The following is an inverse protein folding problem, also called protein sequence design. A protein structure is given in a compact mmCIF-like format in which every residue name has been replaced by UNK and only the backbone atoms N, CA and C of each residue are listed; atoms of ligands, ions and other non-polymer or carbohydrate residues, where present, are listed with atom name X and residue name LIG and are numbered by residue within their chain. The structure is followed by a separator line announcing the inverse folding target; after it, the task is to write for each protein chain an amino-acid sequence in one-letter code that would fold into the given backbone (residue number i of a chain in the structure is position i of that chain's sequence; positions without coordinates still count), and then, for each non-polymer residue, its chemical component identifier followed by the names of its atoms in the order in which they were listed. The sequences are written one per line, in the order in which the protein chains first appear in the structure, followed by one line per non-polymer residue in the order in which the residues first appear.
data_IF_808916489258
#
_entry.id   IF_808916489258
#
_cell.length_a   1.000
_cell.length_b   1.000
_cell.length_c   1.000
_cell.angle_alpha   90.00
_cell.angle_beta   90.00
_cell.angle_gamma   90.00
#
_symmetry.space_group_name_H-M   'P 1'
#
loop_
_entity.id
_entity.type
_entity.pdbx_description
1 polymer ?
#
# COMPACT_ATOMS: atom_id res chain seq x y z
N UNK A 1 22.35 32.88 -73.87
CA UNK A 1 23.14 32.91 -72.80
C UNK A 1 22.30 32.78 -71.42
N UNK A 2 21.85 31.29 -70.87
CA UNK A 2 20.82 31.33 -69.60
C UNK A 2 21.66 31.06 -68.69
N UNK A 3 21.77 32.91 -67.41
CA UNK A 3 22.11 32.49 -66.21
C UNK A 3 20.80 31.42 -65.50
N UNK A 4 21.88 30.45 -64.70
CA UNK A 4 21.16 29.50 -63.79
C UNK A 4 21.67 30.65 -62.74
N UNK A 5 20.24 30.69 -61.82
CA UNK A 5 20.78 30.97 -60.04
C UNK A 5 20.59 30.18 -59.54
N UNK A 6 21.55 29.77 -58.88
CA UNK A 6 21.87 28.69 -58.17
C UNK A 6 21.13 29.59 -56.43
N UNK A 7 19.66 28.80 -56.04
CA UNK A 7 19.03 29.15 -54.69
C UNK A 7 19.89 28.03 -53.96
N UNK A 8 20.95 28.79 -53.22
CA UNK A 8 21.34 27.85 -51.90
C UNK A 8 20.42 27.60 -50.72
N UNK A 9 19.32 26.77 -50.55
CA UNK A 9 18.37 26.39 -49.27
C UNK A 9 19.29 26.15 -47.83
N UNK A 10 19.76 27.03 -46.92
CA UNK A 10 20.42 27.01 -45.74
C UNK A 10 19.30 26.11 -44.67
N UNK A 11 19.44 25.01 -44.47
CA UNK A 11 18.49 24.11 -44.01
C UNK A 11 19.15 24.09 -42.34
N UNK A 12 18.33 25.21 -41.24
CA UNK A 12 18.67 25.59 -39.68
C UNK A 12 18.19 24.50 -39.17
N UNK A 13 19.29 23.29 -38.60
CA UNK A 13 18.30 22.32 -37.63
C UNK A 13 18.52 23.34 -36.71
N UNK A 14 17.15 23.56 -35.90
CA UNK A 14 17.13 23.55 -34.48
C UNK A 14 17.06 22.64 -33.53
N UNK A 15 18.27 22.29 -32.84
CA UNK A 15 18.55 21.52 -31.85
C UNK A 15 17.81 21.64 -30.86
N UNK A 16 16.24 21.00 -30.61
CA UNK A 16 15.84 21.19 -29.54
C UNK A 16 16.28 20.57 -28.53
N UNK A 17 17.39 21.02 -27.55
CA UNK A 17 18.09 20.14 -26.73
C UNK A 17 16.89 20.20 -25.10
N UNK A 18 15.83 19.34 -25.34
CA UNK A 18 15.10 19.38 -24.03
C UNK A 18 16.33 18.48 -22.65
N UNK A 19 17.31 18.84 -22.29
CA UNK A 19 17.80 18.34 -20.66
C UNK A 19 16.37 18.39 -20.31
N UNK A 20 16.40 16.92 -19.93
CA UNK A 20 15.78 16.24 -19.31
C UNK A 20 16.81 16.81 -17.75
N UNK A 21 15.94 17.14 -16.91
CA UNK A 21 16.54 17.51 -15.66
C UNK A 21 15.77 16.66 -15.12
N UNK A 22 17.39 15.35 -15.21
CA UNK A 22 16.77 13.98 -13.90
C UNK A 22 16.48 15.11 -12.35
N UNK A 23 15.69 15.55 -12.38
CA UNK A 23 15.49 15.85 -10.79
C UNK A 23 15.69 14.53 -9.64
N UNK A 24 17.08 14.40 -9.05
CA UNK A 24 17.77 13.70 -8.13
C UNK A 24 16.45 13.51 -7.23
N UNK A 25 15.69 11.86 -7.27
CA UNK A 25 14.39 11.09 -6.69
C UNK A 25 15.48 10.89 -5.33
N UNK A 26 16.48 10.31 -5.62
CA UNK A 26 17.04 10.03 -4.23
C UNK A 26 17.66 10.82 -3.38
N UNK A 27 16.98 12.40 -3.51
CA UNK A 27 17.32 12.89 -2.28
C UNK A 27 16.30 13.15 -1.81
N UNK A 28 14.76 12.83 -2.54
CA UNK A 28 13.50 13.45 -1.69
C UNK A 28 12.93 11.75 -0.73
N UNK A 29 13.85 10.72 -0.80
CA UNK A 29 13.11 9.28 0.01
C UNK A 29 13.71 9.66 1.16
N UNK A 30 15.63 10.04 1.23
CA UNK A 30 16.22 9.98 2.46
C UNK A 30 15.35 11.35 3.45
N UNK A 31 14.85 12.28 2.81
CA UNK A 31 13.85 13.08 3.83
C UNK A 31 12.74 12.94 4.66
N UNK A 32 11.78 11.35 3.93
CA UNK A 32 11.00 10.77 4.28
C UNK A 32 11.21 10.09 5.57
N UNK A 33 12.30 9.24 5.40
CA UNK A 33 13.02 8.07 6.21
C UNK A 33 14.14 8.64 7.50
N UNK A 34 13.84 8.44 8.84
CA UNK A 34 14.51 9.01 9.57
C UNK A 34 14.99 7.40 10.27
N UNK A 35 16.27 7.45 10.44
CA UNK A 35 16.37 6.35 11.78
C UNK A 35 15.69 6.46 13.20
N UNK A 36 14.88 5.39 13.29
CA UNK A 36 14.20 4.95 14.35
C UNK A 36 13.04 3.93 14.38
N UNK A 37 12.46 3.69 15.55
CA UNK A 37 11.57 2.68 15.13
C UNK A 37 10.40 3.40 15.23
N UNK A 38 9.94 2.69 13.74
CA UNK A 38 8.09 2.65 13.41
C UNK A 38 7.40 2.03 14.01
N UNK A 39 7.87 0.96 15.21
CA UNK A 39 6.54 0.55 15.97
C UNK A 39 7.58 0.04 17.23
N UNK A 40 7.14 -0.14 18.01
CA UNK A 40 7.95 -0.47 19.67
C UNK A 40 6.72 -1.05 20.53
N UNK A 41 6.58 -2.12 20.77
CA UNK A 41 6.63 -3.10 21.69
C UNK A 41 4.94 -3.13 21.65
N UNK A 42 4.32 -3.16 20.42
CA UNK A 42 2.67 -3.24 20.17
C UNK A 42 1.80 -4.72 20.73
N UNK A 43 1.00 -4.53 21.45
CA UNK A 43 0.54 -5.33 22.31
C UNK A 43 -1.15 -5.54 21.48
N UNK A 44 -1.58 -4.56 21.14
CA UNK A 44 -3.09 -4.48 20.52
C UNK A 44 -2.85 -3.90 19.33
N UNK A 45 -3.78 -4.78 18.36
CA UNK A 45 -4.13 -4.03 17.07
C UNK A 45 -4.96 -2.57 17.37
N UNK A 46 -5.57 -2.09 15.89
CA UNK A 46 -5.97 -0.37 16.25
C UNK A 46 -7.12 -0.69 16.41
N UNK A 47 -8.12 -1.90 16.71
CA UNK A 47 -9.40 -2.02 17.32
C UNK A 47 -9.31 -2.06 18.71
N UNK A 48 -8.31 -2.39 19.66
CA UNK A 48 -7.76 -2.70 21.11
C UNK A 48 -7.66 -4.30 21.14
N UNK A 49 -7.96 -5.25 20.00
CA UNK A 49 -7.52 -6.27 20.47
C UNK A 49 -6.58 -7.03 20.95
N UNK A 50 -5.79 -7.47 22.03
CA UNK A 50 -4.57 -7.73 22.09
C UNK A 50 -4.01 -9.20 21.43
N UNK A 51 -3.23 -9.46 20.64
CA UNK A 51 -2.64 -9.77 19.72
C UNK A 51 -2.13 -10.84 19.86
N UNK A 52 -1.72 -12.23 19.52
CA UNK A 52 -0.80 -14.00 19.77
C UNK A 52 -0.09 -14.13 18.71
N UNK A 53 0.96 -14.82 19.02
CA UNK A 53 1.56 -15.25 18.16
C UNK A 53 1.00 -16.46 17.48
N UNK A 54 1.08 -17.30 16.37
CA UNK A 54 0.80 -18.38 16.15
C UNK A 54 1.19 -19.30 16.80
N UNK A 55 0.38 -20.45 17.10
CA UNK A 55 0.69 -21.71 17.84
C UNK A 55 1.23 -23.42 17.15
N UNK A 56 0.52 -23.35 15.70
CA UNK A 56 1.13 -23.76 14.84
C UNK A 56 2.90 -23.47 14.74
N UNK A 57 3.58 -24.44 13.38
CA UNK A 57 4.73 -24.08 12.55
C UNK A 57 4.79 -22.30 12.24
N UNK A 58 4.79 -21.93 13.08
CA UNK A 58 5.35 -20.59 12.35
C UNK A 58 5.77 -20.58 11.11
N UNK A 59 5.26 -19.12 10.32
CA UNK A 59 5.76 -18.50 9.22
C UNK A 59 5.81 -17.33 8.75
N UNK A 60 6.64 -16.43 8.17
CA UNK A 60 6.38 -14.95 8.02
C UNK A 60 6.38 -14.79 6.51
N UNK A 61 5.18 -14.19 6.03
CA UNK A 61 5.17 -13.80 4.71
C UNK A 61 5.15 -12.65 4.82
N UNK A 62 5.72 -11.83 3.57
CA UNK A 62 6.36 -10.36 3.60
C UNK A 62 6.10 -10.03 2.43
N UNK A 63 5.05 -8.87 1.91
CA UNK A 63 4.70 -8.82 0.77
C UNK A 63 4.65 -6.58 0.64
N UNK A 64 5.33 -6.36 -0.88
CA UNK A 64 4.72 -4.95 -0.99
C UNK A 64 3.41 -4.92 -1.66
N UNK A 65 2.60 -4.05 -1.48
CA UNK A 65 1.84 -3.65 -2.19
C UNK A 65 1.73 -2.26 -2.75
N UNK A 66 1.76 -2.08 -4.09
CA UNK A 66 1.25 -0.80 -4.89
C UNK A 66 -0.27 -1.03 -5.36
N UNK A 67 -0.70 -0.17 -5.50
CA UNK A 67 -2.84 0.16 -5.24
C UNK A 67 -2.57 1.40 -5.97
N UNK A 68 -3.20 1.37 -7.43
CA UNK A 68 -3.28 2.57 -7.95
C UNK A 68 -4.59 3.59 -7.37
N UNK A 69 -4.97 4.59 -7.40
CA UNK A 69 -5.81 5.34 -7.19
C UNK A 69 -6.97 4.72 -7.31
N UNK A 70 -8.18 4.76 -6.57
CA UNK A 70 -9.03 4.09 -6.55
C UNK A 70 -9.62 3.01 -6.34
N UNK A 71 -7.99 1.97 -6.07
CA UNK A 71 -8.18 0.18 -5.85
C UNK A 71 -8.99 0.27 -4.66
N UNK A 72 -9.96 -0.62 -4.44
CA UNK A 72 -10.58 -1.03 -3.59
C UNK A 72 -10.24 -2.79 -3.62
N UNK A 73 -9.71 -3.60 -2.39
CA UNK A 73 -9.88 -4.78 -1.81
C UNK A 73 -11.67 -5.46 -2.04
N UNK A 74 -11.41 -6.77 -1.91
CA UNK A 74 -12.89 -7.43 -1.74
C UNK A 74 -13.01 -6.99 0.07
N UNK A 75 -13.82 -7.79 0.25
CA UNK A 75 -14.24 -7.90 1.87
C UNK A 75 -13.53 -9.15 1.87
N UNK A 76 -12.66 -8.98 3.04
CA UNK A 76 -11.73 -10.30 3.84
C UNK A 76 -11.00 -10.30 5.17
N UNK A 77 -11.40 -11.10 5.48
CA UNK A 77 -10.59 -11.01 7.05
C UNK A 77 -8.58 -11.95 6.59
N UNK A 78 -8.47 -12.00 7.58
CA UNK A 78 -6.89 -12.18 7.84
C UNK A 78 -6.93 -13.06 9.44
N UNK A 79 -6.78 -14.70 9.36
CA UNK A 79 -6.71 -15.31 10.48
C UNK A 79 -5.38 -14.79 11.71
N UNK A 80 -4.50 -14.26 10.99
CA UNK A 80 -3.21 -13.59 11.58
C UNK A 80 -2.96 -12.15 11.65
N UNK A 81 -2.71 -11.75 12.55
CA UNK A 81 -1.77 -10.67 12.15
C UNK A 81 -0.73 -10.20 11.82
N UNK A 82 -0.54 -9.10 11.25
CA UNK A 82 0.44 -8.69 10.20
C UNK A 82 0.84 -7.27 11.31
N UNK A 83 2.40 -7.04 10.37
CA UNK A 83 2.78 -5.74 10.60
C UNK A 83 2.46 -4.67 9.22
N UNK A 84 1.91 -3.69 9.03
CA UNK A 84 1.78 -3.06 8.16
C UNK A 84 2.38 -1.67 8.15
N UNK A 85 3.12 -1.14 7.29
CA UNK A 85 3.60 0.34 7.11
C UNK A 85 3.57 1.26 5.62
N UNK A 86 2.72 1.84 5.63
CA UNK A 86 2.78 2.83 4.69
C UNK A 86 3.94 4.07 4.32
N UNK A 87 4.29 3.50 2.89
CA UNK A 87 5.49 4.40 2.30
C UNK A 87 5.33 5.31 1.56
N UNK A 88 4.13 5.37 0.63
CA UNK A 88 3.55 6.40 -0.06
C UNK A 88 1.86 6.53 0.12
N UNK A 89 1.45 7.10 0.41
CA UNK A 89 -0.02 7.69 0.01
C UNK A 89 -0.77 7.53 1.32
N UNK A 90 -1.79 6.93 1.12
CA UNK A 90 -2.90 6.83 2.17
C UNK A 90 -3.28 5.52 2.18
N UNK A 91 -3.27 4.11 3.36
CA UNK A 91 -4.38 3.44 3.49
C UNK A 91 -5.55 3.43 3.95
N UNK A 92 -6.64 3.69 3.79
CA UNK A 92 -8.24 3.33 4.41
C UNK A 92 -8.11 1.98 4.63
N UNK A 93 -8.62 1.11 5.73
CA UNK A 93 -9.15 -0.06 6.00
C UNK A 93 -10.22 0.27 6.62
N UNK A 94 -11.56 -0.33 6.20
CA UNK A 94 -12.59 -0.07 6.64
C UNK A 94 -13.06 -1.59 7.12
N UNK A 95 -13.98 -0.97 8.65
CA UNK A 95 -13.65 -2.83 9.41
C UNK A 95 -15.36 -2.88 9.39
N UNK A 96 -15.75 -4.31 9.41
CA UNK A 96 -17.18 -4.63 9.85
C UNK A 96 -16.80 -5.52 10.85
N UNK A 97 -16.71 -5.08 12.12
CA UNK A 97 -16.97 -5.51 13.44
C UNK A 97 -18.16 -6.30 14.10
N UNK A 98 -19.47 -6.13 13.12
CA UNK A 98 -20.71 -7.04 14.06
C UNK A 98 -21.51 -7.98 13.14
N UNK A 99 -20.54 -8.51 12.12
CA UNK A 99 -20.90 -9.82 11.23
C UNK A 99 -19.60 -10.83 11.67
N UNK A 100 -20.52 -12.06 11.75
CA UNK A 100 -19.20 -12.78 12.30
C UNK A 100 -18.90 -13.58 11.09
N UNK A 101 -17.23 -14.47 11.56
CA UNK A 101 -16.77 -14.53 10.50
C UNK A 101 -17.23 -15.75 9.61
N UNK A 102 -18.11 -16.68 10.34
CA UNK A 102 -19.00 -17.51 9.40
C UNK A 102 -20.47 -17.70 9.34
N UNK A 103 -21.02 -15.95 9.48
CA UNK A 103 -22.20 -15.23 8.41
C UNK A 103 -22.13 -15.91 7.11
N UNK A 104 -22.80 -16.49 6.07
CA UNK A 104 -23.00 -16.90 4.76
C UNK A 104 -23.99 -15.51 4.69
N UNK A 105 -23.81 -15.30 3.37
CA UNK A 105 -24.83 -14.52 2.33
C UNK A 105 -24.96 -12.66 3.35
N UNK A 106 -24.50 -12.56 4.21
CA UNK A 106 -24.85 -11.21 4.99
C UNK A 106 -23.97 -10.38 4.16
N UNK A 107 -24.81 -9.19 3.78
CA UNK A 107 -23.97 -7.69 3.34
C UNK A 107 -22.87 -6.90 4.88
N UNK A 108 -21.71 -6.82 4.29
CA UNK A 108 -20.98 -6.73 5.32
C UNK A 108 -20.59 -4.77 4.61
N UNK A 109 -20.61 -4.73 6.26
CA UNK A 109 -20.95 -3.11 6.69
C UNK A 109 -19.80 -2.50 7.00
N UNK A 110 -19.66 -1.16 7.05
CA UNK A 110 -18.12 0.12 7.08
C UNK A 110 -19.07 0.63 8.31
N UNK A 111 -18.48 -0.36 9.89
CA UNK A 111 -18.74 0.28 10.91
C UNK A 111 -17.46 1.14 11.53
N UNK A 112 -16.09 0.72 10.92
CA UNK A 112 -15.50 2.26 11.83
C UNK A 112 -14.53 1.92 10.61
N UNK A 113 -13.92 3.34 9.91
CA UNK A 113 -12.42 3.37 9.10
C UNK A 113 -11.47 3.85 9.62
N UNK A 114 -9.81 3.44 9.87
CA UNK A 114 -8.77 4.04 9.48
C UNK A 114 -8.08 4.34 8.62
N UNK A 115 -7.42 5.31 9.04
CA UNK A 115 -6.64 5.85 7.31
C UNK A 115 -5.19 5.99 8.23
N UNK A 116 -3.89 5.45 7.77
CA UNK A 116 -2.34 5.44 7.96
C UNK A 116 -2.24 5.75 6.99
N UNK A 117 -1.03 6.82 6.95
CA UNK A 117 -0.07 7.57 5.84
C UNK A 117 1.01 7.96 6.11
N UNK A 118 1.87 7.60 5.20
CA UNK A 118 2.84 7.97 4.51
C UNK A 118 3.78 8.79 5.90
N UNK A 119 5.00 8.35 6.53
CA UNK A 119 5.62 9.03 7.85
C UNK A 119 4.74 8.36 9.27
N UNK A 120 3.72 8.29 8.79
CA UNK A 120 2.63 7.30 10.08
C UNK A 120 3.55 6.40 10.92
N UNK A 121 3.15 5.80 12.45
CA UNK A 121 3.89 4.66 12.87
C UNK A 121 3.40 3.67 11.82
N UNK A 122 4.54 2.25 11.93
CA UNK A 122 3.49 0.92 11.39
C UNK A 122 2.43 0.36 12.59
N UNK A 123 1.26 -0.11 11.93
CA UNK A 123 0.50 -0.66 12.89
C UNK A 123 0.15 -2.33 12.72
N UNK A 124 -0.84 -2.85 13.70
CA UNK A 124 -1.24 -4.01 13.78
C UNK A 124 -2.24 -4.37 12.84
N UNK A 125 -1.97 -4.98 11.70
CA UNK A 125 -3.26 -5.67 11.03
C UNK A 125 -4.18 -6.39 12.15
N UNK A 126 -5.30 -6.29 11.91
CA UNK A 126 -6.67 -6.70 12.80
C UNK A 126 -6.69 -7.86 12.25
N UNK A 127 -6.52 -9.31 13.01
CA UNK A 127 -7.05 -10.52 12.97
C UNK A 127 -8.64 -10.48 13.05
N UNK A 128 -9.18 -11.54 12.45
CA UNK A 128 -10.23 -12.38 12.36
C UNK A 128 -11.83 -11.47 12.51
N UNK A 129 -11.61 -10.27 11.78
CA UNK A 129 -12.27 -9.28 11.64
C UNK A 129 -12.53 -8.87 10.10
N UNK A 130 -13.82 -8.88 9.53
CA UNK A 130 -13.88 -8.60 8.22
C UNK A 130 -13.38 -6.99 7.88
N UNK A 131 -12.63 -6.91 7.15
CA UNK A 131 -12.21 -5.73 6.35
C UNK A 131 -12.50 -5.46 4.95
N UNK A 132 -11.99 -4.61 4.48
CA UNK A 132 -11.56 -4.13 2.95
C UNK A 132 -10.59 -2.96 3.31
N UNK A 133 -9.93 -3.17 2.35
CA UNK A 133 -8.56 -2.07 2.49
C UNK A 133 -8.88 -1.42 0.92
N UNK A 134 -8.54 0.24 1.00
CA UNK A 134 -8.86 1.02 -0.48
C UNK A 134 -7.32 2.44 -0.57
N UNK A 135 -7.30 2.57 -1.59
CA UNK A 135 -6.99 3.81 -1.95
C UNK A 135 -7.83 5.09 -2.18
N UNK A 136 -8.14 5.88 -1.08
CA UNK A 136 -8.96 6.90 -1.17
C UNK A 136 -8.06 8.18 -1.82
N UNK A 137 -6.63 7.98 -2.01
CA UNK A 137 -5.83 9.00 -2.77
C UNK A 137 -5.72 9.17 -3.98
N UNK A 138 -5.10 10.22 -4.73
CA UNK A 138 -4.78 10.36 -5.53
C UNK A 138 -3.39 10.20 -6.28
N UNK A 139 -2.71 9.49 -5.24
CA UNK A 139 -1.48 8.56 -6.29
C UNK A 139 -1.30 7.24 -5.67
N UNK A 140 -0.42 6.94 -5.90
CA UNK A 140 -0.23 5.43 -6.08
C UNK A 140 0.38 5.19 -4.46
N UNK A 141 -0.23 4.35 -4.20
CA UNK A 141 -0.78 3.67 -2.39
C UNK A 141 0.50 2.89 -2.63
N UNK A 142 1.82 3.03 -1.52
CA UNK A 142 2.51 1.88 -1.63
C UNK A 142 2.68 1.23 -0.06
N UNK A 143 2.61 0.31 0.35
CA UNK A 143 2.90 -0.26 1.64
C UNK A 143 3.93 -1.75 1.76
N UNK A 144 3.73 -1.71 2.56
CA UNK A 144 4.49 -2.97 3.45
C UNK A 144 4.22 -3.92 3.94
N UNK A 145 3.56 -5.25 3.94
CA UNK A 145 2.98 -6.06 5.06
C UNK A 145 3.54 -7.34 5.05
N UNK A 146 4.13 -7.25 6.58
CA UNK A 146 4.36 -8.85 7.07
C UNK A 146 3.50 -9.63 7.82
N UNK A 147 3.10 -10.62 7.24
CA UNK A 147 2.08 -11.75 8.21
C UNK A 147 2.66 -12.61 9.14
N UNK A 148 2.16 -12.69 10.72
CA UNK A 148 2.76 -13.31 11.15
C UNK A 148 1.74 -14.72 11.38
N UNK A 149 2.09 -15.67 10.39
CA UNK A 149 1.03 -16.47 9.65
C UNK A 149 2.07 -18.00 10.07
N UNK A 150 0.98 -19.37 9.55
CA UNK A 150 1.14 -20.71 10.10
C UNK A 150 1.45 -21.10 8.80
N UNK A 151 2.72 -22.36 8.60
CA UNK A 151 2.93 -22.89 7.44
C UNK A 151 1.49 -23.43 6.88
N UNK A 152 1.61 -23.36 5.63
CA UNK A 152 0.52 -23.98 4.75
C UNK A 152 -0.94 -23.18 5.06
N UNK A 153 -1.13 -22.16 5.71
CA UNK A 153 -2.30 -21.90 6.37
C UNK A 153 -2.77 -20.54 5.29
N UNK A 154 -3.84 -20.29 5.10
CA UNK A 154 -3.95 -19.25 4.32
C UNK A 154 -3.92 -18.09 4.74
N UNK A 155 -3.39 -16.63 4.06
CA UNK A 155 -3.11 -15.59 4.90
C UNK A 155 -4.52 -14.71 4.64
N UNK A 156 -5.54 -15.20 3.73
CA UNK A 156 -6.39 -14.27 3.87
C UNK A 156 -7.66 -15.45 3.24
N UNK A 157 -8.55 -15.25 3.81
CA UNK A 157 -10.14 -15.24 3.70
C UNK A 157 -11.34 -14.48 2.91
N UNK A 158 -11.92 -15.02 1.82
CA UNK A 158 -12.46 -14.00 1.30
C UNK A 158 -14.20 -13.63 1.61
N UNK A 159 -14.92 -13.23 1.83
CA UNK A 159 -16.51 -13.00 1.87
C UNK A 159 -16.93 -13.83 0.72
N UNK A 160 -17.73 -14.76 0.70
CA UNK A 160 -18.35 -15.09 -0.64
C UNK A 160 -19.31 -14.86 -1.32
#
# INVERSE_FOLDING_TARGET
MKKYLLLTFSLIFISCNTEVKTENLESDFSSFFKNGDIMTSATQDPLGNVFSYPTGEASITSQVKVWEPGFKSPWHYHPYTGVAYVVQGELTVNYDTETALDATGDEKTIVLSETYKAGDKAFLGVANTWHLSENKGSEDLIFIVSWLGEKDKPLAVLSE
#
